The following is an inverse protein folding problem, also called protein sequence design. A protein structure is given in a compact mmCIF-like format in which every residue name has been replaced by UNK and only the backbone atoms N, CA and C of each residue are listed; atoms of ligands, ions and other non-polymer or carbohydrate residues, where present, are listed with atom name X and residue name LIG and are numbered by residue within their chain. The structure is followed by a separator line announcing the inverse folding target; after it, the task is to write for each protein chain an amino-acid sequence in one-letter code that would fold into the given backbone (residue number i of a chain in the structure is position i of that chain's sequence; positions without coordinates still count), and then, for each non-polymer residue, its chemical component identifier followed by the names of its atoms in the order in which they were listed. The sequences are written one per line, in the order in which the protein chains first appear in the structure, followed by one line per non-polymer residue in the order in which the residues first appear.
data_IF_987464076981
#
_entry.id   IF_987464076981
#
_cell.length_a   1.000
_cell.length_b   1.000
_cell.length_c   1.000
_cell.angle_alpha   90.00
_cell.angle_beta   90.00
_cell.angle_gamma   90.00
#
_symmetry.space_group_name_H-M   'P 1'
#
loop_
_entity.id
_entity.type
_entity.pdbx_description
1 polymer ?
#
# COMPACT_ATOMS: atom_id res chain seq x y z
N UNK A 1 15.68 -3.61 12.24
CA UNK A 1 14.49 -4.41 11.77
C UNK A 1 13.45 -4.05 13.01
N UNK A 2 12.47 -2.62 12.64
CA UNK A 2 11.62 -2.54 13.80
C UNK A 2 10.25 -3.37 12.94
N UNK A 3 9.98 -4.04 14.04
CA UNK A 3 9.31 -5.17 14.25
C UNK A 3 7.93 -5.19 13.17
N UNK A 4 7.00 -4.26 12.54
CA UNK A 4 6.06 -4.70 11.97
C UNK A 4 5.55 -3.30 11.23
N UNK A 5 6.00 -2.53 11.04
CA UNK A 5 5.44 -0.85 10.39
C UNK A 5 6.00 -1.29 9.17
N UNK A 6 5.03 -1.59 8.11
CA UNK A 6 5.33 -1.76 6.60
C UNK A 6 6.32 -0.35 6.69
N UNK A 7 7.46 -0.23 6.16
CA UNK A 7 8.65 0.82 5.76
C UNK A 7 7.45 1.32 4.64
N UNK A 8 7.98 2.87 5.46
CA UNK A 8 7.39 4.25 4.15
C UNK A 8 7.81 3.93 2.97
N UNK A 9 8.76 3.30 2.55
CA UNK A 9 9.73 3.15 1.51
C UNK A 9 8.30 1.59 0.56
N UNK A 10 8.00 0.75 1.65
CA UNK A 10 7.48 -0.42 0.92
C UNK A 10 5.79 -0.08 0.87
N UNK A 11 5.03 0.93 1.60
CA UNK A 11 4.05 1.58 1.24
C UNK A 11 4.29 2.50 0.08
N UNK A 12 5.20 2.96 -0.28
CA UNK A 12 5.28 3.86 -1.68
C UNK A 12 4.84 2.63 -2.68
N UNK A 13 5.92 1.64 -2.79
CA UNK A 13 5.87 0.56 -3.69
C UNK A 13 4.63 -0.03 -3.84
N UNK A 14 3.59 -0.50 -2.71
CA UNK A 14 2.64 -0.71 -2.43
C UNK A 14 1.13 0.26 -3.74
N UNK A 15 1.77 1.93 -3.61
CA UNK A 15 0.82 2.84 -3.78
C UNK A 15 0.82 2.30 -5.57
N UNK A 16 2.54 2.73 -6.07
CA UNK A 16 2.50 2.71 -7.33
C UNK A 16 1.94 0.70 -8.13
N UNK A 17 1.93 -0.25 -7.45
CA UNK A 17 1.49 -1.43 -7.84
C UNK A 17 -0.06 -1.20 -7.68
N UNK A 18 -1.13 -1.01 -7.01
CA UNK A 18 -2.36 -0.40 -7.11
C UNK A 18 -3.01 0.53 -7.92
N UNK A 19 -1.56 1.75 -8.10
CA UNK A 19 -2.44 2.56 -9.17
C UNK A 19 -2.00 1.96 -10.45
N UNK A 20 -1.11 0.60 -10.99
CA UNK A 20 -0.78 0.59 -12.46
C UNK A 20 -1.98 -1.29 -11.94
N UNK A 21 -2.89 -1.65 -11.04
CA UNK A 21 -3.68 -2.51 -11.44
C UNK A 21 -5.30 -2.28 -10.91
N UNK A 22 -5.38 -0.82 -10.27
CA UNK A 22 -6.70 -0.53 -10.01
C UNK A 22 -6.91 0.87 -10.87
N UNK A 23 -6.22 1.83 -11.21
CA UNK A 23 -5.74 3.01 -12.03
C UNK A 23 -5.85 3.95 -10.49
N UNK A 24 -5.10 5.31 -11.12
CA UNK A 24 -4.69 6.25 -9.79
C UNK A 24 -5.40 6.77 -8.73
N UNK A 25 -6.63 6.47 -9.40
CA UNK A 25 -7.78 7.40 -8.60
C UNK A 25 -7.91 6.30 -7.52
N UNK A 26 -7.70 4.87 -7.62
CA UNK A 26 -7.99 3.85 -6.33
C UNK A 26 -7.77 5.04 -5.21
N UNK A 27 -8.81 4.67 -4.11
CA UNK A 27 -9.01 5.04 -2.99
C UNK A 27 -7.64 4.16 -2.16
N UNK A 28 -7.48 2.60 -2.47
CA UNK A 28 -6.53 2.14 -1.41
C UNK A 28 -5.55 2.95 -2.17
N UNK A 29 -4.97 3.00 -3.17
CA UNK A 29 -3.76 3.80 -3.83
C UNK A 29 -3.61 4.90 -3.34
N UNK A 30 -4.30 5.55 -2.90
CA UNK A 30 -4.28 7.39 -2.77
C UNK A 30 -3.50 7.43 -0.85
N UNK A 31 -4.33 6.32 -0.40
CA UNK A 31 -4.13 6.18 0.99
C UNK A 31 -3.17 5.34 1.50
N UNK A 32 -2.35 4.92 0.55
CA UNK A 32 -1.14 4.24 0.69
C UNK A 32 0.04 4.79 0.20
N UNK A 33 -0.01 5.62 -1.16
CA UNK A 33 0.80 6.96 -1.16
C UNK A 33 1.16 7.94 -0.07
N UNK A 34 -0.37 7.98 0.03
CA UNK A 34 -0.41 9.29 1.82
C UNK A 34 -0.07 8.81 2.68
N UNK A 35 0.28 7.64 3.09
CA UNK A 35 0.83 6.73 4.21
C UNK A 35 2.21 6.74 4.12
N UNK A 36 3.08 6.64 2.95
CA UNK A 36 3.95 6.63 2.46
C UNK A 36 4.70 8.07 2.34
N UNK A 37 3.92 9.29 2.30
CA UNK A 37 4.38 10.57 1.98
C UNK A 37 4.31 11.69 3.63
N UNK A 38 3.48 11.02 4.13
CA UNK A 38 2.98 11.79 6.03
C UNK A 38 3.93 10.84 6.72
N UNK A 39 4.05 9.36 6.75
CA UNK A 39 4.33 8.55 7.44
C UNK A 39 3.75 8.33 8.88
N UNK A 40 2.43 8.73 8.92
CA UNK A 40 1.37 9.11 10.01
C UNK A 40 1.11 7.53 10.09
N UNK A 41 1.31 7.19 11.78
CA UNK A 41 0.63 6.07 11.99
C UNK A 41 -0.50 5.99 11.79
N UNK A 42 -1.76 7.18 12.13
CA UNK A 42 -3.51 7.23 11.29
C UNK A 42 -3.26 6.55 9.76
N UNK A 43 -2.45 7.17 9.25
CA UNK A 43 -2.94 7.22 7.83
C UNK A 43 -2.12 5.67 7.49
N UNK A 44 -0.70 5.27 8.01
CA UNK A 44 -0.57 3.91 7.94
C UNK A 44 -1.91 2.59 8.18
N UNK A 45 -2.29 3.08 9.27
CA UNK A 45 -3.57 2.24 9.69
C UNK A 45 -4.82 2.19 8.67
N UNK A 46 -5.08 3.53 8.20
CA UNK A 46 -5.96 3.71 7.00
C UNK A 46 -5.72 3.06 5.65
N UNK A 47 -4.64 3.01 5.28
CA UNK A 47 -4.25 2.43 3.83
C UNK A 47 -4.29 0.61 4.22
N UNK A 48 -3.59 0.12 5.63
CA UNK A 48 -3.59 -1.70 5.84
C UNK A 48 -4.92 -1.72 5.49
N UNK A 49 -6.08 -1.07 6.41
CA UNK A 49 -7.33 -0.80 6.18
C UNK A 49 -8.02 -1.28 4.98
N UNK A 50 -7.85 -0.06 4.19
CA UNK A 50 -7.98 -0.28 3.01
C UNK A 50 -7.51 -1.39 1.85
N UNK A 51 -6.11 -1.75 2.36
CA UNK A 51 -5.49 -3.01 1.67
C UNK A 51 -6.56 -4.37 2.00
N UNK A 52 -6.78 -4.64 3.08
CA UNK A 52 -7.41 -5.49 3.69
C UNK A 52 -8.85 -5.89 2.77
N UNK A 53 -9.46 -4.86 2.85
CA UNK A 53 -10.56 -4.85 1.61
C UNK A 53 -10.69 -5.26 0.42
N UNK A 54 -9.29 -5.03 -0.04
CA UNK A 54 -9.26 -4.91 -1.31
C UNK A 54 -9.42 -7.09 -1.54
N UNK A 55 -10.04 -7.51 -2.84
CA UNK A 55 -10.16 -8.77 -3.18
C UNK A 55 -8.54 -9.38 -2.97
N UNK A 56 -8.71 -10.60 -3.07
CA UNK A 56 -7.59 -11.64 -2.51
C UNK A 56 -6.41 -11.46 -3.93
N UNK A 57 -6.65 -11.08 -4.92
CA UNK A 57 -6.07 -10.99 -6.26
C UNK A 57 -5.48 -9.72 -6.45
N UNK A 58 -6.20 -8.99 -5.81
CA UNK A 58 -5.55 -7.14 -5.94
C UNK A 58 -4.49 -7.15 -4.93
N UNK A 59 -4.99 -7.94 -3.74
CA UNK A 59 -3.67 -8.01 -2.88
C UNK A 59 -2.28 -8.70 -3.09
N UNK A 60 -2.54 -10.02 -3.81
CA UNK A 60 -1.56 -10.73 -4.25
C UNK A 60 -0.81 -10.42 -5.19
N UNK A 61 -1.73 -9.22 -6.14
CA UNK A 61 -0.62 -8.45 -7.35
C UNK A 61 0.01 -7.48 -6.42
N UNK A 62 -0.28 -6.58 -5.48
CA UNK A 62 0.24 -5.49 -4.87
C UNK A 62 1.17 -6.11 -4.20
N UNK A 63 1.29 -7.33 -3.74
CA UNK A 63 2.50 -7.98 -3.01
C UNK A 63 3.60 -8.60 -4.07
N UNK A 64 2.88 -8.84 -5.50
CA UNK A 64 3.87 -9.75 -5.87
C UNK A 64 5.03 -8.66 -6.97
N UNK A 65 4.95 -7.58 -7.14
CA UNK A 65 5.20 -6.07 -7.54
C UNK A 65 6.71 -5.82 -6.47
N UNK A 66 6.15 -6.28 -4.90
CA UNK A 66 7.20 -6.05 -3.85
C UNK A 66 8.10 -7.22 -3.46
N UNK A 67 7.79 -8.36 -3.60
CA UNK A 67 8.71 -9.39 -3.65
C UNK A 67 9.70 -9.53 -4.56
N UNK A 68 9.79 -8.70 -5.48
CA UNK A 68 10.37 -9.03 -6.65
C UNK A 68 11.80 -8.46 -7.11
N UNK A 69 11.74 -7.04 -5.52
CA UNK A 69 12.56 -6.24 -5.33
C UNK A 69 14.05 -6.93 -4.48
#
# INVERSE_FOLDING_TARGET
MDDGAIDREAMGKMAKALVFIKGASDPTALALKLASDTGKPADIKNARALFLKLKPSERKGAMAMISED
#
